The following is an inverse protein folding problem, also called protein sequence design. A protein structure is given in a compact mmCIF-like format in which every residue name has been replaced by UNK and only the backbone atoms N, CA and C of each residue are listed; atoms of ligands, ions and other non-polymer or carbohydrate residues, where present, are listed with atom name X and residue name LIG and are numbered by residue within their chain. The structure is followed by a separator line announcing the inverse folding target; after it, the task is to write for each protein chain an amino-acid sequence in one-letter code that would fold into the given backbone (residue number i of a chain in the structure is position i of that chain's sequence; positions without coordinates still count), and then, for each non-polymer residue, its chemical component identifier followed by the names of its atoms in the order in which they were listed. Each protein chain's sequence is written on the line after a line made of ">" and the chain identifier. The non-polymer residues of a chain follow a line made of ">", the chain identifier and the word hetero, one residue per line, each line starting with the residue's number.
data_IF_020503301560
#
_entry.id   IF_020503301560
#
_cell.length_a   1.000
_cell.length_b   1.000
_cell.length_c   1.000
_cell.angle_alpha   90.00
_cell.angle_beta   90.00
_cell.angle_gamma   90.00
#
_symmetry.space_group_name_H-M   'P 1'
#
loop_
_entity.id
_entity.type
_entity.pdbx_description
1 polymer ?
#
# COMPACT_ATOMS: atom_id res chain seq x y z
N UNK A 1 -10.90 -7.50 40.55
CA UNK A 1 -11.43 -8.40 38.99
C UNK A 1 -11.71 -7.25 38.06
N UNK A 2 -10.50 -7.32 37.61
CA UNK A 2 -10.28 -7.34 36.22
C UNK A 2 -11.18 -7.74 34.83
N UNK A 3 -12.14 -7.81 34.42
CA UNK A 3 -12.98 -8.12 33.47
C UNK A 3 -12.10 -8.21 32.41
N UNK A 4 -11.10 -8.93 31.75
CA UNK A 4 -10.28 -8.44 30.38
C UNK A 4 -11.24 -9.51 29.36
N UNK A 5 -12.31 -8.17 28.41
CA UNK A 5 -12.63 -9.01 27.86
C UNK A 5 -11.61 -9.40 27.06
N UNK A 6 -12.06 -10.47 26.67
CA UNK A 6 -11.60 -11.19 25.60
C UNK A 6 -11.70 -10.80 23.65
N UNK A 7 -10.77 -10.46 23.56
CA UNK A 7 -10.89 -10.05 22.15
C UNK A 7 -10.91 -11.22 20.95
N UNK A 8 -12.25 -11.40 20.57
CA UNK A 8 -12.26 -12.38 19.87
C UNK A 8 -11.10 -12.31 19.08
N UNK A 9 -10.56 -13.81 18.23
CA UNK A 9 -9.61 -13.03 17.22
C UNK A 9 -10.74 -13.23 16.12
N UNK A 10 -9.69 -11.94 15.29
CA UNK A 10 -10.85 -11.40 13.74
C UNK A 10 -9.88 -12.40 12.77
N UNK A 11 -11.24 -13.36 12.40
CA UNK A 11 -10.58 -14.18 11.01
C UNK A 11 -10.83 -13.22 9.77
N UNK A 12 -9.43 -13.00 9.48
CA UNK A 12 -8.86 -12.94 8.28
C UNK A 12 -9.52 -13.37 7.03
N UNK A 13 -11.03 -13.65 6.83
CA UNK A 13 -11.37 -14.48 5.96
C UNK A 13 -10.97 -14.33 4.22
N UNK A 14 -10.61 -12.86 3.91
CA UNK A 14 -10.21 -12.58 3.09
C UNK A 14 -8.97 -13.20 1.80
N UNK A 15 -8.40 -13.81 0.93
CA UNK A 15 -8.07 -14.00 0.00
C UNK A 15 -7.42 -12.88 -0.80
N UNK A 16 -5.92 -13.03 -0.77
CA UNK A 16 -4.91 -12.06 -0.81
C UNK A 16 -5.02 -11.83 -2.17
N UNK A 17 -5.26 -10.10 -2.94
CA UNK A 17 -5.05 -10.07 -4.46
C UNK A 17 -3.88 -10.26 -5.10
N UNK A 18 -4.07 -11.26 -6.21
CA UNK A 18 -2.54 -11.77 -6.99
C UNK A 18 -1.86 -12.78 -6.35
N UNK A 19 -2.53 -13.31 -5.43
CA UNK A 19 -2.13 -14.73 -4.22
C UNK A 19 -0.91 -15.60 -5.11
N UNK A 20 -1.60 -16.58 -6.13
CA UNK A 20 -0.90 -17.10 -6.53
C UNK A 20 0.36 -16.56 -7.53
N UNK A 21 0.30 -15.37 -8.08
CA UNK A 21 0.96 -14.84 -8.88
C UNK A 21 2.09 -14.13 -8.18
N UNK A 22 1.91 -13.55 -6.92
CA UNK A 22 2.66 -13.44 -5.91
C UNK A 22 4.11 -14.26 -5.69
N UNK A 23 3.33 -15.25 -5.26
CA UNK A 23 3.69 -16.74 -4.72
C UNK A 23 4.95 -16.69 -5.97
N UNK A 24 4.30 -17.17 -7.26
CA UNK A 24 5.61 -17.25 -8.39
C UNK A 24 6.09 -16.72 -8.64
N UNK A 25 6.27 -15.05 -8.29
CA UNK A 25 7.13 -14.25 -8.33
C UNK A 25 8.53 -14.53 -7.33
N UNK A 26 7.87 -14.72 -6.25
CA UNK A 26 9.24 -14.88 -5.14
C UNK A 26 10.19 -16.59 -5.60
N UNK A 27 9.30 -17.42 -6.37
CA UNK A 27 10.11 -18.61 -6.55
C UNK A 27 11.44 -18.50 -7.28
N UNK A 28 12.12 -17.78 -8.14
CA UNK A 28 12.84 -17.99 -8.56
C UNK A 28 14.47 -16.91 -7.94
N UNK A 29 13.46 -16.22 -6.73
CA UNK A 29 14.61 -15.38 -6.10
C UNK A 29 15.67 -16.10 -5.05
N UNK A 30 17.23 -15.63 -4.47
CA UNK A 30 18.17 -16.39 -3.93
C UNK A 30 17.19 -16.55 -2.26
N UNK A 31 17.86 -17.55 -1.99
CA UNK A 31 17.38 -17.79 -0.22
C UNK A 31 17.84 -16.91 0.62
N UNK A 32 16.71 -16.54 1.67
CA UNK A 32 17.06 -15.63 2.83
C UNK A 32 15.55 -14.79 2.85
N UNK A 33 15.67 -13.64 3.26
CA UNK A 33 14.59 -12.90 3.99
C UNK A 33 13.86 -12.40 2.61
N UNK A 34 12.32 -12.25 2.94
CA UNK A 34 11.20 -11.90 2.05
C UNK A 34 11.09 -10.67 2.78
N UNK A 35 10.72 -9.71 2.60
CA UNK A 35 10.06 -8.28 3.51
C UNK A 35 8.28 -7.93 3.12
N UNK A 36 7.52 -8.41 3.51
CA UNK A 36 6.29 -8.36 3.89
C UNK A 36 5.81 -6.78 4.23
N UNK A 37 6.13 -5.84 3.67
CA UNK A 37 6.48 -4.15 4.08
C UNK A 37 4.35 -3.82 4.37
N UNK A 38 3.54 -4.72 4.12
CA UNK A 38 2.26 -4.35 4.29
C UNK A 38 1.48 -5.72 4.47
N UNK A 39 1.91 -6.46 5.45
CA UNK A 39 1.79 -7.55 6.29
C UNK A 39 0.22 -7.71 6.55
N UNK A 40 -0.59 -6.84 7.07
CA UNK A 40 -1.89 -7.28 7.40
C UNK A 40 -2.09 -8.41 8.36
N UNK A 41 -3.00 -9.08 7.23
CA UNK A 41 -3.34 -10.78 8.04
C UNK A 41 -2.62 -11.66 7.41
N UNK A 42 -1.49 -11.65 6.88
CA UNK A 42 -0.40 -12.40 6.99
C UNK A 42 -0.38 -13.46 5.84
N UNK A 43 -1.58 -13.35 4.88
CA UNK A 43 -1.65 -13.92 3.70
C UNK A 43 -0.50 -14.27 2.55
N UNK A 44 -0.17 -13.32 2.02
CA UNK A 44 1.06 -13.53 1.20
C UNK A 44 2.26 -13.89 1.93
N UNK A 45 2.60 -13.25 3.01
CA UNK A 45 3.26 -14.17 3.87
C UNK A 45 3.21 -15.40 4.10
N UNK A 46 2.24 -16.13 4.67
CA UNK A 46 2.16 -17.41 4.82
C UNK A 46 2.13 -18.31 3.50
N UNK A 47 1.44 -17.69 2.66
CA UNK A 47 1.60 -18.51 0.87
C UNK A 47 3.07 -18.47 0.47
N UNK A 48 4.10 -17.46 0.78
CA UNK A 48 5.38 -17.66 0.70
C UNK A 48 6.20 -18.57 1.16
N UNK A 49 5.99 -18.74 2.20
CA UNK A 49 6.65 -19.78 3.77
C UNK A 49 6.36 -21.11 3.27
N UNK A 50 4.91 -21.23 2.36
CA UNK A 50 4.37 -22.51 2.77
C UNK A 50 4.97 -23.21 1.19
N UNK A 51 5.18 -22.17 0.08
CA UNK A 51 5.78 -22.21 -1.22
C UNK A 51 6.94 -22.60 -1.35
N UNK A 52 7.63 -21.90 -0.14
CA UNK A 52 9.64 -21.47 -0.50
C UNK A 52 9.67 -22.21 0.77
N UNK A 53 10.69 -23.21 0.71
CA UNK A 53 11.15 -23.56 2.00
C UNK A 53 13.00 -22.49 2.35
N UNK A 54 13.40 -22.61 1.24
CA UNK A 54 14.27 -21.42 1.27
C UNK A 54 14.29 -19.87 1.58
N UNK A 55 12.87 -19.87 1.46
CA UNK A 55 12.92 -18.04 2.24
C UNK A 55 12.13 -18.23 3.45
N UNK A 56 12.74 -16.85 4.14
CA UNK A 56 12.19 -16.45 5.46
C UNK A 56 11.44 -14.85 5.08
N UNK A 57 9.87 -14.92 6.42
CA UNK A 57 9.51 -13.42 5.45
C UNK A 57 9.72 -12.52 7.24
N UNK A 58 10.36 -11.67 6.83
CA UNK A 58 9.90 -10.52 7.59
C UNK A 58 8.45 -9.79 7.48
N UNK A 59 7.75 -9.37 8.73
CA UNK A 59 6.19 -8.75 8.12
C UNK A 59 6.60 -7.25 9.07
N UNK A 60 5.60 -6.73 8.09
CA UNK A 60 5.67 -5.51 8.71
C UNK A 60 4.32 -4.85 8.93
N UNK A 61 3.64 -4.05 9.56
CA UNK A 61 2.68 -3.20 9.53
C UNK A 61 2.45 -2.18 10.74
N UNK A 62 1.79 -1.14 10.51
CA UNK A 62 1.50 -0.31 11.42
C UNK A 62 0.16 -0.37 12.36
N UNK A 63 -0.98 -1.41 12.07
CA UNK A 63 -1.91 -1.09 12.03
C UNK A 63 -1.42 -2.65 13.81
N UNK A 64 -1.98 -2.24 14.39
CA UNK A 64 -1.70 -3.01 15.95
C UNK A 64 -2.46 -4.14 15.50
N UNK A 65 -3.46 -3.91 15.39
CA UNK A 65 -4.79 -5.13 15.25
C UNK A 65 -4.14 -6.46 13.86
N UNK A 66 -3.47 -5.94 13.04
CA UNK A 66 -2.91 -6.37 12.16
C UNK A 66 -1.96 -7.91 12.57
N UNK A 67 -1.48 -6.81 13.17
CA UNK A 67 0.34 -7.49 13.84
C UNK A 67 0.10 -8.49 14.75
N UNK A 68 -1.09 -8.44 15.35
CA UNK A 68 -1.75 -9.63 16.48
C UNK A 68 -2.29 -10.59 15.87
N UNK A 69 -2.99 -9.88 14.77
CA UNK A 69 -3.43 -11.65 13.54
C UNK A 69 -2.44 -12.28 12.65
N UNK A 70 -1.73 -11.41 12.48
CA UNK A 70 -0.42 -11.82 11.67
C UNK A 70 0.46 -12.94 12.62
N UNK A 71 0.93 -12.55 13.91
CA UNK A 71 1.80 -13.21 14.39
C UNK A 71 1.06 -14.48 14.87
N UNK A 72 -0.07 -14.67 15.21
CA UNK A 72 -0.64 -15.95 15.19
C UNK A 72 -1.00 -16.75 14.28
N UNK A 73 -1.18 -16.30 13.08
CA UNK A 73 -1.01 -16.37 11.39
C UNK A 73 0.38 -17.12 11.43
N UNK A 74 1.77 -16.81 11.67
CA UNK A 74 2.74 -16.67 11.19
C UNK A 74 3.33 -18.42 12.32
N UNK A 75 2.92 -18.57 13.68
CA UNK A 75 3.52 -18.54 14.63
C UNK A 75 4.34 -20.22 14.44
N UNK A 76 3.41 -20.75 13.31
CA UNK A 76 4.04 -22.12 12.96
C UNK A 76 5.11 -22.21 12.73
N UNK A 77 5.68 -21.15 11.83
CA UNK A 77 6.85 -21.05 11.03
C UNK A 77 7.75 -21.09 11.87
N UNK A 78 7.77 -20.37 12.81
CA UNK A 78 9.36 -20.49 14.13
C UNK A 78 9.99 -19.26 13.46
N UNK A 79 11.49 -19.84 13.46
CA UNK A 79 12.66 -18.48 13.18
C UNK A 79 12.37 -18.50 11.39
N UNK A 80 11.49 -18.58 10.74
CA UNK A 80 11.49 -18.49 9.44
C UNK A 80 10.39 -17.05 8.82
N UNK A 81 9.89 -16.90 9.96
CA UNK A 81 8.75 -15.46 10.15
C UNK A 81 8.63 -14.28 11.39
N UNK A 82 9.21 -13.46 11.56
CA UNK A 82 9.24 -12.23 11.91
C UNK A 82 8.23 -11.14 11.57
N UNK A 83 8.11 -10.72 13.10
CA UNK A 83 6.54 -9.50 12.74
C UNK A 83 7.08 -8.84 14.00
N UNK A 84 6.87 -7.71 12.86
CA UNK A 84 7.31 -6.07 13.74
C UNK A 84 6.25 -5.05 13.41
N UNK A 85 5.68 -4.21 14.52
CA UNK A 85 4.91 -3.64 14.57
C UNK A 85 5.80 -2.08 13.91
N UNK A 86 5.98 -1.90 12.80
CA UNK A 86 6.40 -0.76 12.40
C UNK A 86 5.84 -0.43 10.82
N UNK A 87 6.14 0.89 10.25
CA UNK A 87 5.45 1.59 9.41
C UNK A 87 6.87 1.44 8.52
N UNK A 88 6.30 1.15 7.04
CA UNK A 88 7.17 0.85 6.27
C UNK A 88 8.15 1.32 5.46
N UNK A 89 8.11 2.92 5.47
CA UNK A 89 8.76 3.61 5.91
C UNK A 89 10.21 3.76 6.65
N UNK A 90 10.12 2.86 7.23
CA UNK A 90 11.44 2.11 8.27
C UNK A 90 12.15 1.07 7.91
N UNK A 91 11.69 0.58 6.65
CA UNK A 91 11.66 -1.34 6.42
C UNK A 91 13.75 -1.60 6.58
N UNK A 92 13.99 -0.29 6.36
CA UNK A 92 15.96 -0.63 6.67
C UNK A 92 16.61 -0.69 8.23
N UNK A 93 15.80 -0.06 8.56
CA UNK A 93 15.75 -0.31 9.79
C UNK A 93 15.91 -1.90 10.11
N UNK A 94 14.27 -2.21 10.09
CA UNK A 94 13.57 -3.54 10.69
C UNK A 94 14.20 -4.85 9.84
N UNK A 95 15.18 -4.31 9.08
CA UNK A 95 16.18 -5.88 8.12
C UNK A 95 17.48 -5.44 8.80
N UNK A 96 18.18 -3.97 9.43
CA UNK A 96 19.15 -3.82 10.19
C UNK A 96 19.02 -4.72 11.48
N UNK A 97 18.05 -5.52 11.83
CA UNK A 97 17.57 -6.16 13.37
C UNK A 97 17.40 -6.98 12.78
N UNK A 98 17.95 -7.85 11.66
CA UNK A 98 17.61 -9.06 11.36
C UNK A 98 19.04 -9.84 11.75
N UNK A 99 19.33 -10.62 12.61
CA UNK A 99 20.48 -11.16 13.27
C UNK A 99 21.61 -11.90 12.03
N UNK A 100 20.75 -12.49 10.90
CA UNK A 100 21.26 -13.65 9.96
C UNK A 100 20.68 -12.88 8.55
N UNK A 101 20.88 -11.57 7.85
CA UNK A 101 20.57 -11.02 6.91
C UNK A 101 21.90 -11.19 5.89
N UNK A 102 21.61 -11.81 5.21
CA UNK A 102 22.83 -11.76 4.35
C UNK A 102 23.37 -10.52 3.67
N UNK A 103 24.59 -10.56 3.77
CA UNK A 103 25.28 -8.89 3.09
C UNK A 103 25.11 -8.38 2.22
N UNK A 104 24.82 -9.18 1.35
CA UNK A 104 24.25 -8.56 -0.33
C UNK A 104 23.10 -7.76 0.24
N UNK A 105 21.93 -8.68 0.98
CA UNK A 105 20.67 -7.72 1.33
C UNK A 105 19.48 -8.87 1.34
N UNK A 106 18.47 -8.34 1.24
CA UNK A 106 17.34 -9.17 0.96
C UNK A 106 17.17 -9.87 -0.51
N UNK A 107 16.25 -10.91 -0.07
CA UNK A 107 15.84 -12.28 -1.43
C UNK A 107 14.41 -10.94 -1.92
N UNK A 108 14.13 -10.39 -1.18
CA UNK A 108 12.69 -9.53 -1.82
C UNK A 108 11.97 -8.48 -0.65
N UNK A 109 10.95 -8.01 -1.43
CA UNK A 109 10.36 -6.96 -0.70
C UNK A 109 8.96 -7.06 -1.55
N UNK A 110 7.55 -6.91 -1.10
CA UNK A 110 6.30 -7.20 -1.09
C UNK A 110 5.84 -6.09 -0.17
N UNK A 111 5.28 -5.00 -1.40
CA UNK A 111 3.96 -4.16 -0.86
C UNK A 111 2.60 -4.91 -1.85
N UNK A 112 1.94 -4.82 -0.98
CA UNK A 112 0.46 -4.96 -0.86
C UNK A 112 -0.42 -3.79 -0.85
N UNK A 113 -0.70 -2.70 -1.47
CA UNK A 113 -0.64 -1.41 -0.82
C UNK A 113 -2.01 -0.98 -0.92
N UNK A 114 -2.41 0.12 0.19
CA UNK A 114 -4.27 0.62 0.51
C UNK A 114 -4.15 0.07 1.62
N UNK A 115 -5.55 -0.44 2.07
CA UNK A 115 -6.13 -0.49 2.89
C UNK A 115 -6.75 -2.31 3.17
N UNK A 116 -6.63 -2.64 4.34
CA UNK A 116 -6.58 -4.27 4.69
C UNK A 116 -8.12 -4.37 4.62
N UNK A 117 -8.96 -5.40 4.49
CA UNK A 117 -10.31 -5.81 4.50
C UNK A 117 -11.00 -5.38 5.94
N UNK A 118 -10.23 -6.14 7.15
CA UNK A 118 -11.12 -5.26 8.40
C UNK A 118 -10.95 -3.78 8.45
N UNK A 119 -9.64 -3.36 8.11
CA UNK A 119 -10.14 -1.58 7.89
C UNK A 119 -11.27 -1.15 6.86
N UNK A 120 -11.68 -1.52 6.15
CA UNK A 120 -12.92 -1.14 5.05
C UNK A 120 -14.24 -1.73 5.90
N UNK A 121 -14.00 -3.36 6.39
CA UNK A 121 -15.26 -3.36 7.18
C UNK A 121 -16.01 -3.57 8.20
N UNK A 122 -15.01 -2.32 8.94
CA UNK A 122 -15.27 -2.39 10.33
C UNK A 122 -16.00 -0.59 10.56
N UNK A 123 -17.10 -0.22 10.76
CA UNK A 123 -17.26 1.08 10.87
C UNK A 123 -16.90 1.36 11.64
N UNK A 124 -16.08 1.48 12.56
CA UNK A 124 -15.43 2.35 13.85
C UNK A 124 -14.01 2.69 13.48
N UNK A 125 -13.72 2.43 12.49
CA UNK A 125 -12.01 2.62 11.55
C UNK A 125 -12.33 3.84 10.56
N UNK A 126 -13.98 4.03 10.03
CA UNK A 126 -13.73 5.48 9.07
C UNK A 126 -13.57 5.02 7.80
N UNK A 127 -12.93 4.24 7.64
CA UNK A 127 -12.29 4.03 5.90
C UNK A 127 -13.35 3.72 5.04
N UNK A 128 -14.72 3.68 5.25
CA UNK A 128 -15.58 3.63 4.18
C UNK A 128 -17.28 4.35 4.67
N UNK A 129 -17.62 4.80 3.63
CA UNK A 129 -19.01 4.78 3.35
C UNK A 129 -19.86 4.10 3.62
N UNK A 130 -20.02 3.00 3.77
CA UNK A 130 -21.31 1.85 3.42
C UNK A 130 -21.96 1.12 4.54
N UNK A 131 -20.68 1.56 5.51
CA UNK A 131 -21.46 1.43 6.93
C UNK A 131 -21.27 3.28 7.61
N UNK A 132 -21.65 3.48 8.31
CA UNK A 132 -21.62 5.30 9.02
C UNK A 132 -20.82 4.75 10.23
N UNK A 133 -19.82 5.67 10.56
CA UNK A 133 -18.83 5.41 11.33
C UNK A 133 -18.05 6.61 11.64
N UNK A 134 -16.98 6.87 12.72
CA UNK A 134 -16.57 8.06 12.94
C UNK A 134 -15.67 8.20 11.90
N UNK A 135 -15.18 9.38 11.48
CA UNK A 135 -14.44 10.29 10.90
C UNK A 135 -12.91 10.21 11.21
N UNK A 136 -12.15 8.52 11.45
CA UNK A 136 -10.83 8.23 12.20
C UNK A 136 -9.99 8.36 10.56
N UNK A 137 -10.23 7.17 9.93
CA UNK A 137 -9.04 7.26 9.06
C UNK A 137 -7.96 6.93 9.31
N UNK A 138 -7.66 7.05 10.72
CA UNK A 138 -5.80 6.12 10.95
C UNK A 138 -5.66 5.15 10.76
N UNK A 139 -4.52 4.17 9.90
CA UNK A 139 -4.40 3.01 10.00
C UNK A 139 -3.35 2.97 11.48
N UNK A 140 -2.66 3.83 11.89
CA UNK A 140 -2.00 3.77 13.22
C UNK A 140 -3.02 4.77 14.12
N UNK A 141 -3.23 3.95 15.25
CA UNK A 141 -4.44 4.89 16.09
C UNK A 141 -4.10 5.60 17.11
N UNK A 142 -2.88 5.23 17.59
CA UNK A 142 -1.70 6.31 18.19
C UNK A 142 -1.17 7.49 17.58
N UNK A 143 -1.61 7.82 16.03
CA UNK A 143 -1.33 8.95 15.89
C UNK A 143 -2.45 9.91 16.04
N UNK A 144 -2.66 11.30 16.56
CA UNK A 144 -3.26 12.36 16.78
C UNK A 144 -4.13 13.15 15.71
N UNK A 145 -3.52 12.95 14.37
CA UNK A 145 -4.08 13.66 12.95
C UNK A 145 -4.96 12.32 12.47
N UNK A 146 -6.14 12.46 12.60
CA UNK A 146 -7.86 12.27 11.70
C UNK A 146 -7.85 12.85 10.86
N UNK A 147 -9.06 11.92 10.33
CA UNK A 147 -10.15 12.24 9.28
C UNK A 147 -11.05 13.62 9.77
N UNK A 148 -11.38 13.30 11.14
CA UNK A 148 -12.25 14.50 11.64
C UNK A 148 -11.31 16.03 11.71
N UNK A 149 -10.23 15.75 11.32
CA UNK A 149 -9.07 16.97 11.82
C UNK A 149 -9.10 17.38 10.24
N UNK A 150 -9.14 17.24 9.15
CA UNK A 150 -9.11 16.95 8.00
C UNK A 150 -9.93 17.64 7.40
N UNK A 151 -11.19 16.82 7.74
CA UNK A 151 -13.01 17.53 7.39
C UNK A 151 -12.94 18.91 8.17
N UNK A 152 -13.12 18.74 9.56
CA UNK A 152 -13.03 19.83 10.49
C UNK A 152 -12.26 20.97 10.59
N UNK A 153 -11.22 20.77 10.29
CA UNK A 153 -10.15 22.12 10.65
C UNK A 153 -9.51 22.82 9.62
N UNK A 154 -9.37 21.91 8.48
CA UNK A 154 -8.79 22.24 6.80
C UNK A 154 -9.60 23.97 6.51
N UNK A 155 -8.99 24.51 5.79
CA UNK A 155 -9.37 25.72 4.98
C UNK A 155 -10.18 24.90 3.73
N UNK A 156 -11.28 25.54 2.89
CA UNK A 156 -11.23 25.39 1.52
C UNK A 156 -10.29 25.32 0.76
N UNK A 157 -9.61 26.20 0.96
CA UNK A 157 -8.20 26.07 -0.10
C UNK A 157 -7.26 24.34 0.02
N UNK A 158 -7.22 24.17 0.98
CA UNK A 158 -6.47 23.24 1.51
C UNK A 158 -7.31 21.71 1.06
N UNK A 159 -8.41 22.05 2.08
CA UNK A 159 -9.15 20.78 1.49
C UNK A 159 -9.52 20.41 -0.08
N UNK A 160 -9.51 21.32 -0.61
CA UNK A 160 -9.31 21.34 -2.13
C UNK A 160 -7.65 20.90 -2.50
N UNK A 161 -7.06 21.38 -2.50
CA UNK A 161 -5.30 20.57 -2.38
C UNK A 161 -5.63 19.37 -2.72
N UNK A 162 -5.62 18.95 -1.37
CA UNK A 162 -5.92 17.45 -0.78
C UNK A 162 -6.77 16.52 -1.56
N UNK A 163 -7.72 17.02 -1.89
CA UNK A 163 -8.75 16.29 -2.96
C UNK A 163 -8.35 16.16 -4.28
N UNK A 164 -7.89 17.17 -5.01
CA UNK A 164 -7.26 17.29 -6.55
C UNK A 164 -5.62 16.71 -6.27
N UNK A 165 -5.31 16.47 -5.48
CA UNK A 165 -3.78 15.89 -5.62
C UNK A 165 -3.96 14.58 -5.26
N UNK A 166 -4.25 14.12 -4.21
CA UNK A 166 -4.55 12.46 -3.74
C UNK A 166 -6.02 12.09 -4.50
N UNK A 167 -7.10 12.58 -4.75
CA UNK A 167 -8.37 12.24 -5.40
C UNK A 167 -7.99 12.12 -6.96
N UNK A 168 -7.51 12.78 -7.52
CA UNK A 168 -7.58 13.51 -8.61
C UNK A 168 -9.32 13.60 -9.19
N UNK A 169 -9.73 14.51 -8.13
CA UNK A 169 -11.12 14.91 -8.13
C UNK A 169 -11.51 16.30 -8.95
N UNK A 170 -11.77 15.86 -10.29
CA UNK A 170 -12.29 17.22 -10.70
C UNK A 170 -13.42 18.25 -10.06
N UNK A 171 -13.99 18.01 -9.54
CA UNK A 171 -14.74 19.05 -8.40
C UNK A 171 -14.17 19.42 -7.03
N UNK A 172 -12.97 18.93 -7.05
CA UNK A 172 -12.49 19.79 -5.59
C UNK A 172 -12.60 21.03 -5.03
N UNK A 173 -12.61 21.75 -5.69
CA UNK A 173 -13.24 23.41 -4.95
C UNK A 173 -14.75 23.20 -4.64
N UNK A 174 -15.29 22.68 -5.13
CA UNK A 174 -16.80 22.68 -4.84
C UNK A 174 -17.04 21.72 -3.61
N UNK A 175 -16.70 20.50 -3.63
CA UNK A 175 -16.75 19.54 -2.46
C UNK A 175 -15.96 20.59 -1.19
N UNK A 176 -15.36 20.64 -1.31
CA UNK A 176 -14.35 21.19 -0.20
C UNK A 176 -15.24 22.73 0.20
N UNK A 177 -15.77 23.48 -0.50
CA UNK A 177 -16.58 24.31 -0.38
C UNK A 177 -17.98 23.92 0.57
N UNK A 178 -18.23 22.98 -0.14
CA UNK A 178 -19.70 22.24 0.82
C UNK A 178 -19.31 21.62 1.70
N UNK A 179 -18.11 20.76 2.19
CA UNK A 179 -17.94 20.28 3.17
C UNK A 179 -17.19 21.64 4.55
N UNK A 180 -17.04 22.43 4.11
CA UNK A 180 -16.43 23.67 5.43
C UNK A 180 -18.09 24.51 5.52
N UNK A 181 -18.90 24.13 4.78
CA UNK A 181 -20.60 24.96 4.66
C UNK A 181 -21.39 23.89 5.53
N UNK A 182 -21.34 22.77 6.00
CA UNK A 182 -21.34 21.54 6.56
C UNK A 182 -21.31 21.29 8.08
N UNK A 183 -20.04 22.12 8.27
CA UNK A 183 -19.32 21.92 9.40
C UNK A 183 -20.25 22.28 10.77
N UNK A 184 -20.42 21.30 11.60
CA UNK A 184 -19.39 20.35 11.71
C UNK A 184 -19.80 18.36 11.36
N UNK A 185 -19.03 18.18 10.62
CA UNK A 185 -19.18 16.64 10.65
C UNK A 185 -18.90 15.83 11.07
N UNK A 186 -19.66 14.58 11.38
CA UNK A 186 -19.52 13.51 12.31
C UNK A 186 -19.16 12.42 11.74
N UNK A 187 -20.21 11.67 10.69
CA UNK A 187 -19.60 10.62 10.53
C UNK A 187 -19.34 10.06 8.84
N UNK A 188 -19.07 9.45 8.83
CA UNK A 188 -18.46 8.94 7.29
C UNK A 188 -19.81 9.22 6.42
N UNK A 189 -21.14 8.60 6.91
CA UNK A 189 -22.41 8.82 6.44
C UNK A 189 -22.54 9.81 5.83
N UNK A 190 -22.56 11.40 6.81
CA UNK A 190 -22.47 12.58 6.56
C UNK A 190 -22.18 13.55 5.61
N UNK A 191 -20.16 12.74 5.49
CA UNK A 191 -19.18 13.32 4.61
C UNK A 191 -19.68 13.02 3.22
N UNK A 192 -19.83 11.70 2.95
CA UNK A 192 -20.37 10.69 1.80
C UNK A 192 -21.85 11.83 1.19
N UNK A 193 -22.34 11.89 1.89
CA UNK A 193 -23.71 12.61 1.18
C UNK A 193 -23.44 14.48 1.06
N UNK A 194 -22.97 15.23 1.75
CA UNK A 194 -22.07 16.02 1.66
C UNK A 194 -21.57 16.42 -0.11
N UNK A 195 -21.05 15.41 0.02
CA UNK A 195 -19.54 14.92 -1.08
C UNK A 195 -20.60 14.34 -2.41
N UNK A 196 -21.36 13.71 -2.47
CA UNK A 196 -22.46 13.32 -3.22
C UNK A 196 -23.46 14.44 -3.45
N UNK A 197 -24.12 15.39 -3.15
CA UNK A 197 -24.80 16.66 -3.29
C UNK A 197 -24.09 17.70 -3.44
N UNK A 198 -22.64 17.83 -3.32
CA UNK A 198 -21.98 18.78 -4.18
C UNK A 198 -21.69 18.73 -5.44
N UNK A 199 -21.37 17.43 -6.30
CA UNK A 199 -21.22 17.20 -7.32
C UNK A 199 -22.72 17.28 -8.08
N UNK A 200 -22.43 18.17 -9.27
CA UNK A 200 -23.70 17.97 -10.30
C UNK A 200 -24.51 16.76 -10.99
N UNK A 201 -25.69 16.71 -10.92
CA UNK A 201 -26.67 15.16 -11.30
C UNK A 201 -26.23 15.07 -12.58
N UNK A 202 -26.17 15.77 -13.69
CA UNK A 202 -25.34 14.95 -15.13
C UNK A 202 -24.03 14.53 -14.32
N UNK A 203 -23.11 14.71 -13.77
CA UNK A 203 -22.13 13.93 -13.63
C UNK A 203 -21.60 13.35 -12.67
N UNK A 204 -22.42 13.01 -11.63
CA UNK A 204 -22.92 12.19 -10.77
C UNK A 204 -22.81 10.63 -11.95
N UNK A 205 -23.91 10.19 -12.76
CA UNK A 205 -24.21 9.39 -13.58
C UNK A 205 -23.22 9.02 -14.51
N UNK A 206 -21.86 9.90 -14.37
CA UNK A 206 -20.70 9.60 -14.90
C UNK A 206 -19.35 8.45 -14.03
N UNK A 207 -19.59 8.87 -12.53
CA UNK A 207 -18.81 8.00 -11.80
C UNK A 207 -19.19 6.76 -11.81
N UNK A 208 -17.88 5.96 -11.56
CA UNK A 208 -17.91 4.61 -11.60
C UNK A 208 -17.98 4.20 -10.12
N UNK A 209 -18.93 3.76 -9.65
CA UNK A 209 -19.45 3.62 -8.38
C UNK A 209 -19.81 4.93 -7.39
N UNK A 210 -19.32 4.99 -6.47
CA UNK A 210 -20.15 5.72 -5.15
C UNK A 210 -18.96 7.20 -5.45
N UNK A 211 -20.11 8.44 -5.69
CA UNK A 211 -19.27 9.54 -5.64
C UNK A 211 -18.14 10.21 -4.56
N UNK A 212 -18.62 10.09 -3.40
CA UNK A 212 -17.51 9.89 -2.34
C UNK A 212 -16.19 9.32 -2.31
N UNK A 213 -15.66 8.07 -3.23
CA UNK A 213 -14.94 7.53 -3.22
C UNK A 213 -13.71 8.23 -3.58
N UNK A 214 -13.37 8.74 -4.24
CA UNK A 214 -12.26 9.62 -4.49
C UNK A 214 -11.66 10.63 -3.66
N UNK A 215 -12.80 11.45 -2.71
CA UNK A 215 -12.72 12.51 -1.33
C UNK A 215 -12.03 11.47 -0.30
N UNK A 216 -12.55 10.31 -0.06
CA UNK A 216 -12.46 9.38 0.77
C UNK A 216 -10.69 8.73 1.06
N UNK A 217 -10.89 8.47 -0.53
CA UNK A 217 -9.25 8.04 -0.75
C UNK A 217 -8.20 9.22 -0.54
N UNK A 218 -8.70 10.59 -1.04
CA UNK A 218 -7.35 11.73 -0.84
C UNK A 218 -7.55 11.60 0.87
N UNK A 219 -8.48 11.90 1.50
CA UNK A 219 -8.53 12.15 2.68
C UNK A 219 -7.83 10.94 3.64
N UNK A 220 -8.24 9.67 3.19
CA UNK A 220 -7.17 8.76 3.51
C UNK A 220 -5.35 8.91 3.37
N UNK A 221 -4.98 8.98 2.20
CA UNK A 221 -4.15 9.43 2.15
C UNK A 221 -3.11 10.85 3.02
N UNK A 222 -3.74 12.26 2.85
CA UNK A 222 -3.35 13.06 3.80
C UNK A 222 -3.11 12.28 5.15
N UNK A 223 -4.12 11.53 6.02
CA UNK A 223 -4.56 11.06 7.39
C UNK A 223 -3.08 10.35 7.51
N UNK A 224 -2.78 9.83 6.58
CA UNK A 224 -1.76 8.52 6.83
C UNK A 224 -0.53 8.61 6.24
N UNK A 225 -0.08 9.79 5.73
CA UNK A 225 1.13 10.07 4.51
C UNK A 225 1.21 9.17 3.67
N UNK A 226 0.46 8.85 3.04
CA UNK A 226 0.52 6.99 2.35
C UNK A 226 1.86 7.36 1.13
N UNK A 227 1.90 8.30 -0.14
CA UNK A 227 2.47 8.45 -1.18
C UNK A 227 3.68 9.07 -0.70
N UNK A 228 4.14 9.85 0.70
CA UNK A 228 5.59 10.46 1.19
C UNK A 228 5.96 9.14 1.81
N UNK A 229 5.45 8.53 2.33
CA UNK A 229 5.67 7.11 2.94
C UNK A 229 6.17 5.72 2.52
N UNK A 230 5.34 6.07 0.90
CA UNK A 230 5.91 5.16 -0.07
C UNK A 230 6.71 5.49 -1.02
N UNK A 231 7.32 6.73 -0.91
CA UNK A 231 8.07 7.14 -1.92
C UNK A 231 9.44 6.57 -1.66
N UNK A 232 9.80 7.00 0.05
CA UNK A 232 11.10 6.30 0.72
C UNK A 232 11.20 5.13 0.96
N UNK A 233 9.74 4.55 1.04
CA UNK A 233 10.26 2.85 1.39
C UNK A 233 10.38 2.35 0.42
N UNK A 234 10.05 2.68 -1.22
CA UNK A 234 10.30 2.04 -2.11
C UNK A 234 12.13 1.99 -2.40
N UNK A 235 12.21 3.49 -1.99
CA UNK A 235 14.13 3.54 -2.24
C UNK A 235 14.66 2.29 -1.38
N UNK A 236 14.31 2.77 -0.34
CA UNK A 236 14.95 1.79 1.00
C UNK A 236 14.63 0.27 0.13
N UNK A 237 13.54 -0.20 0.02
CA UNK A 237 13.47 -1.70 -0.59
C UNK A 237 14.45 -1.76 -1.51
N UNK A 238 14.23 -1.21 -2.97
CA UNK A 238 15.37 -1.30 -3.99
C UNK A 238 16.98 -1.32 -3.66
N UNK A 239 17.43 -0.40 -2.62
CA UNK A 239 18.44 -0.69 -1.82
C UNK A 239 18.72 -1.99 -1.26
N UNK A 240 18.09 -2.26 -0.11
CA UNK A 240 18.51 -3.44 0.33
C UNK A 240 17.93 -4.95 -0.45
N UNK A 241 17.80 -4.60 -1.76
CA UNK A 241 18.02 -6.27 -2.52
C UNK A 241 19.22 -7.11 -2.65
N UNK A 242 19.17 -8.11 -2.42
CA UNK A 242 20.46 -8.74 -2.90
C UNK A 242 19.98 -8.68 -4.91
N UNK A 243 21.10 -9.04 -5.36
CA UNK A 243 21.55 -9.51 -6.66
C UNK A 243 20.46 -10.78 -7.02
N UNK A 244 19.11 -10.24 -8.16
CA UNK A 244 18.40 -11.53 -8.45
C UNK A 244 17.59 -11.37 -7.12
N UNK A 245 17.55 -10.45 -6.42
CA UNK A 245 15.90 -10.18 -5.64
C UNK A 245 15.14 -9.39 -5.99
N UNK A 246 13.85 -9.85 -5.50
CA UNK A 246 12.96 -8.95 -6.25
C UNK A 246 11.96 -8.09 -5.42
N UNK A 247 11.42 -6.98 -5.71
CA UNK A 247 10.61 -5.97 -5.51
C UNK A 247 9.23 -5.81 -6.10
N UNK A 248 8.39 -6.38 -5.45
CA UNK A 248 6.61 -6.71 -5.87
C UNK A 248 6.19 -5.09 -5.24
N UNK A 249 5.49 -4.68 -6.19
CA UNK A 249 4.30 -3.79 -5.57
C UNK A 249 2.89 -3.67 -6.60
N UNK A 250 1.91 -4.02 -5.62
CA UNK A 250 0.59 -3.68 -6.23
C UNK A 250 0.24 -2.48 -5.39
N UNK A 251 -0.54 -2.03 -6.49
CA UNK A 251 -0.97 -0.46 -6.56
C UNK A 251 -2.50 -0.06 -6.43
N UNK A 252 -3.42 0.49 -6.15
CA UNK A 252 -4.64 0.38 -6.26
C UNK A 252 -5.10 1.64 -6.81
N UNK A 253 -4.58 2.61 -6.59
CA UNK A 253 -4.45 3.90 -7.31
C UNK A 253 -3.26 4.87 -8.13
N UNK A 254 -4.17 5.75 -8.97
CA UNK A 254 -2.77 6.45 -10.28
C UNK A 254 -1.83 6.77 -9.14
N UNK A 255 -2.19 7.21 -7.93
CA UNK A 255 -1.03 7.96 -7.62
C UNK A 255 0.07 7.25 -6.65
N UNK A 256 0.16 6.00 -6.66
CA UNK A 256 0.58 4.78 -5.96
C UNK A 256 1.33 4.38 -7.32
N UNK A 257 0.46 3.71 -8.51
CA UNK A 257 1.33 3.33 -9.26
C UNK A 257 1.97 4.16 -10.49
N UNK A 258 1.68 5.53 -10.59
CA UNK A 258 2.59 6.55 -10.58
C UNK A 258 4.16 6.48 -10.11
N UNK A 259 4.07 6.52 -8.67
CA UNK A 259 5.34 6.50 -8.35
C UNK A 259 5.89 5.18 -8.43
N UNK A 260 5.28 3.99 -7.98
CA UNK A 260 5.92 2.53 -8.16
C UNK A 260 7.08 3.00 -9.62
N UNK A 261 5.87 3.22 -10.55
CA UNK A 261 6.66 3.21 -11.84
C UNK A 261 7.69 4.18 -11.94
N UNK A 262 7.89 5.19 -11.91
CA UNK A 262 8.60 6.20 -11.83
C UNK A 262 10.44 6.14 -10.79
N UNK A 263 9.75 5.33 -9.55
CA UNK A 263 11.30 4.76 -8.61
C UNK A 263 11.66 3.40 -9.89
N UNK A 264 10.87 2.52 -10.16
CA UNK A 264 10.98 1.01 -10.95
C UNK A 264 12.03 1.93 -11.82
N UNK A 265 11.86 2.73 -12.72
CA UNK A 265 12.31 3.60 -14.04
C UNK A 265 13.78 4.08 -13.81
N UNK A 266 13.73 4.46 -12.51
CA UNK A 266 15.17 5.31 -12.11
C UNK A 266 16.14 4.05 -11.97
N UNK A 267 15.70 2.63 -11.10
CA UNK A 267 16.45 1.65 -10.80
C UNK A 267 16.74 0.96 -12.47
N UNK A 268 16.01 1.08 -13.12
CA UNK A 268 16.40 0.49 -14.00
C UNK A 268 16.92 1.26 -15.86
N UNK A 269 16.59 2.72 -15.41
CA UNK A 269 17.66 3.73 -16.29
C UNK A 269 19.02 4.26 -15.46
N UNK A 270 19.14 3.52 -14.32
CA UNK A 270 20.44 4.64 -13.49
C UNK A 270 20.32 6.20 -13.01
N UNK A 271 18.55 6.45 -13.54
CA UNK A 271 18.31 7.90 -13.37
C UNK A 271 19.81 8.60 -14.55
N UNK A 272 19.26 8.15 -15.75
CA UNK A 272 19.78 8.35 -17.40
C UNK A 272 18.45 9.39 -17.51
N UNK A 273 19.40 10.24 -17.95
CA UNK A 273 18.48 12.07 -18.60
C UNK A 273 18.53 12.15 -19.96
N UNK A 274 19.52 11.14 -20.55
CA UNK A 274 20.09 11.51 -21.96
C UNK A 274 19.01 10.87 -22.92
N UNK A 275 18.80 11.71 -23.81
CA UNK A 275 17.68 11.62 -25.26
C UNK A 275 17.18 10.17 -25.54
N UNK A 276 16.45 9.99 -25.81
CA UNK A 276 16.45 8.51 -25.62
C UNK A 276 16.58 8.01 -27.12
N UNK A 277 17.34 9.42 -27.95
CA UNK A 277 17.45 8.79 -29.31
C UNK A 277 19.29 8.53 -29.66
N UNK A 278 19.60 9.27 -28.33
CA UNK A 278 21.41 9.23 -28.59
C UNK A 278 22.03 8.47 -27.53
N UNK A 279 23.36 8.05 -27.95
CA UNK A 279 24.02 7.34 -27.31
C UNK A 279 23.97 7.89 -25.61
N UNK A 280 23.87 7.02 -24.65
CA UNK A 280 23.90 7.19 -23.49
C UNK A 280 25.64 8.12 -22.73
N UNK A 281 25.89 9.48 -22.51
CA UNK A 281 27.10 9.72 -22.00
C UNK A 281 27.12 10.30 -20.96
N UNK A 282 26.25 10.01 -20.33
CA UNK A 282 26.08 10.36 -18.32
C UNK A 282 27.04 9.51 -17.36
N UNK A 283 27.33 8.10 -17.74
CA UNK A 283 27.63 7.20 -16.99
C UNK A 283 26.54 6.66 -16.28
N UNK A 284 25.11 6.65 -16.34
CA UNK A 284 24.29 6.08 -15.62
C UNK A 284 23.86 4.98 -15.52
N UNK A 285 24.49 4.16 -14.31
CA UNK A 285 24.48 2.26 -14.41
C UNK A 285 23.19 1.69 -13.75
N UNK A 286 22.35 1.25 -14.72
CA UNK A 286 20.87 0.66 -14.03
C UNK A 286 21.23 -0.47 -13.03
N UNK A 287 20.63 -0.23 -11.66
CA UNK A 287 20.45 -0.96 -10.57
C UNK A 287 19.53 -2.24 -10.78
N UNK A 288 18.53 -2.32 -11.53
CA UNK A 288 17.73 -2.91 -12.17
C UNK A 288 16.99 -3.43 -13.27
N UNK A 289 16.00 -4.18 -12.99
CA UNK A 289 15.45 -4.85 -14.72
C UNK A 289 13.96 -4.83 -14.22
N UNK A 290 12.85 -4.62 -15.55
CA UNK A 290 11.40 -4.82 -15.21
C UNK A 290 11.47 -6.88 -15.58
N UNK A 291 10.90 -7.43 -14.94
CA UNK A 291 10.59 -8.17 -15.26
C UNK A 291 9.50 -8.86 -16.14
N UNK A 292 8.67 -7.77 -16.25
CA UNK A 292 7.51 -7.10 -17.31
C UNK A 292 7.70 -5.98 -17.25
N UNK A 293 7.43 -5.57 -18.78
CA UNK A 293 6.72 -4.13 -19.41
C UNK A 293 5.50 -3.97 -18.76
N UNK A 294 5.15 -2.73 -18.39
CA UNK A 294 4.11 -2.16 -17.68
C UNK A 294 3.52 -2.68 -16.60
N UNK A 295 2.60 -2.25 -16.24
CA UNK A 295 1.73 -3.09 -15.10
C UNK A 295 1.09 -4.28 -15.73
N UNK A 296 0.91 -5.16 -14.86
CA UNK A 296 -0.46 -6.76 -14.72
C UNK A 296 -1.40 -6.31 -13.88
N UNK A 297 -2.57 -6.77 -14.65
CA UNK A 297 -3.68 -6.57 -13.79
C UNK A 297 -3.84 -7.51 -13.67
N UNK A 298 -4.98 -7.96 -12.49
CA UNK A 298 -5.80 -9.02 -12.27
C UNK A 298 -6.83 -9.45 -13.81
N UNK A 299 -6.83 -10.81 -13.77
CA UNK A 299 -7.76 -12.07 -14.64
C UNK A 299 -9.02 -11.69 -14.19
N UNK A 300 -10.10 -11.98 -15.37
CA UNK A 300 -11.22 -11.38 -15.37
C UNK A 300 -11.75 -12.24 -13.94
N UNK A 301 -11.37 -13.76 -14.14
CA UNK A 301 -11.81 -14.89 -13.25
C UNK A 301 -11.74 -14.60 -11.71
N UNK A 302 -10.18 -13.81 -11.57
CA UNK A 302 -9.85 -13.09 -10.25
C UNK A 302 -10.60 -12.22 -9.75
N UNK A 303 -10.73 -11.03 -10.62
CA UNK A 303 -11.85 -9.97 -10.49
C UNK A 303 -13.75 -10.69 -9.59
N UNK A 304 -14.08 -11.59 -10.60
CA UNK A 304 -15.13 -11.82 -10.33
C UNK A 304 -15.25 -12.78 -8.88
N UNK A 305 -13.73 -13.48 -8.40
CA UNK A 305 -13.82 -14.31 -7.40
C UNK A 305 -13.57 -12.98 -6.02
N UNK A 306 -12.79 -12.06 -6.56
CA UNK A 306 -12.11 -11.19 -5.53
C UNK A 306 -12.34 -9.20 -6.57
N UNK A 307 -13.66 -8.90 -6.16
CA UNK A 307 -13.84 -7.73 -6.46
C UNK A 307 -12.73 -6.67 -6.45
N UNK A 308 -11.89 -6.93 -5.44
CA UNK A 308 -10.82 -5.70 -4.58
C UNK A 308 -9.74 -5.97 -5.99
N UNK A 309 -9.35 -6.86 -6.22
CA UNK A 309 -8.86 -6.85 -7.38
C UNK A 309 -8.79 -5.71 -9.01
N UNK A 310 -10.00 -5.72 -9.14
CA UNK A 310 -10.25 -5.07 -10.30
C UNK A 310 -8.98 -3.54 -10.07
N UNK A 311 -8.83 -2.24 -9.57
CA UNK A 311 -7.89 -1.84 -9.38
C UNK A 311 -6.07 -2.47 -9.17
N UNK A 312 -6.07 -3.26 -9.10
CA UNK A 312 -4.94 -3.53 -9.01
C UNK A 312 -3.58 -3.83 -9.93
N UNK A 313 -2.77 -2.83 -10.07
CA UNK A 313 -1.39 -2.79 -11.19
C UNK A 313 -0.31 -3.65 -10.11
N UNK A 314 0.11 -4.51 -10.51
CA UNK A 314 1.22 -4.98 -10.20
C UNK A 314 2.70 -4.65 -11.34
N UNK A 315 3.60 -4.12 -10.63
CA UNK A 315 5.25 -3.90 -10.86
C UNK A 315 5.52 -4.86 -10.04
N UNK A 316 6.80 -5.38 -10.81
CA UNK A 316 8.03 -6.07 -10.71
C UNK A 316 9.45 -5.70 -11.10
N UNK A 317 10.40 -4.71 -10.23
CA UNK A 317 11.71 -4.77 -10.53
C UNK A 317 12.78 -5.82 -10.09
N UNK A 318 13.32 -6.45 -10.40
CA UNK A 318 14.60 -7.32 -10.31
C UNK A 318 15.83 -6.93 -10.07
N UNK A 319 16.75 -6.88 -9.05
CA UNK A 319 18.06 -6.16 -8.97
C UNK A 319 18.93 -7.10 -9.86
N UNK A 320 19.95 -6.44 -10.07
CA UNK A 320 21.20 -6.59 -11.41
C UNK A 320 22.38 -6.93 -10.18
N UNK A 321 23.19 -8.18 -11.03
CA UNK A 321 24.23 -8.22 -10.57
C UNK A 321 25.05 -7.45 -10.92
N UNK A 322 26.28 -7.00 -9.99
CA UNK A 322 27.26 -5.83 -10.78
C UNK A 322 27.67 -6.28 -12.05
N UNK A 323 27.75 -7.56 -12.50
CA UNK A 323 27.79 -8.18 -13.94
C UNK A 323 27.45 -8.23 -14.92
N UNK A 324 26.36 -7.23 -14.80
CA UNK A 324 24.85 -7.14 -15.51
C UNK A 324 24.39 -5.83 -15.78
N UNK A 325 25.17 -4.75 -14.95
CA UNK A 325 25.39 -3.70 -14.92
C UNK A 325 26.10 -2.46 -15.39
N UNK A 326 26.70 -3.58 -16.29
CA UNK A 326 28.41 -3.00 -17.64
C UNK A 326 27.34 -2.98 -18.96
#
# INVERSE_FOLDING_TARGET
>A
MDDAAAVEPVAFSHRPVLLERTVELFAPVPAGWVVDATLGGAGHAKAILDAHPHLSVLGLDQDHTAIAAATAALAPYGERARVVHLRFDRLAEAIADLDDVDPRGVSGVLFDLGVSSPQLDRAERGFSFRHSGPLDMRMDRRREHSASDVVNQYSAERLAETLDRYGDERYARRIASAIVAARPIETTGDLAEVVASAIPAPARRKYRGHPARRTFQAIRIEVNDELAVLASAINQAVDALMPGGRCVAMSYHSGEDRLVKERFRQAVTGGCECPPRLPCVCGAEPSGRLVRRGAQKASVAEIDDNPRAESVRLRVLEKLDEKQAS
#
